data_IF_247544279888
#
_entry.id   IF_247544279888
#
_cell.length_a   1.000
_cell.length_b   1.000
_cell.length_c   1.000
_cell.angle_alpha   90.00
_cell.angle_beta   90.00
_cell.angle_gamma   90.00
#
_symmetry.space_group_name_H-M   'P 1'
#
loop_
_entity.id
_entity.type
_entity.pdbx_description
1 polymer ?
2 polymer ?
3 non-polymer ?
4 non-polymer ?
5 water ?
#
# COMPACT_ATOMS: atom_id res chain seq x y z
N UNK A 7 -12.91 -3.59 8.42
CA UNK A 7 -12.59 -3.88 9.82
C UNK A 7 -11.09 -3.82 10.05
N UNK A 8 -10.70 -3.59 11.31
CA UNK A 8 -9.30 -3.51 11.67
C UNK A 8 -8.56 -4.80 11.35
N UNK A 9 -9.25 -5.92 11.52
CA UNK A 9 -8.64 -7.23 11.30
C UNK A 9 -8.33 -7.46 9.82
N UNK A 10 -9.32 -7.22 8.97
CA UNK A 10 -9.14 -7.35 7.53
C UNK A 10 -8.07 -6.39 7.02
N UNK A 11 -7.90 -5.27 7.72
CA UNK A 11 -6.86 -4.29 7.41
C UNK A 11 -5.46 -4.92 7.43
N UNK A 12 -5.17 -5.66 8.50
CA UNK A 12 -3.86 -6.26 8.68
C UNK A 12 -3.60 -7.30 7.61
N UNK A 13 -4.63 -8.09 7.30
CA UNK A 13 -4.51 -9.12 6.30
C UNK A 13 -4.18 -8.50 4.94
N UNK A 14 -4.82 -7.37 4.62
CA UNK A 14 -4.53 -6.69 3.36
C UNK A 14 -3.09 -6.17 3.30
N UNK A 15 -2.61 -5.63 4.42
CA UNK A 15 -1.26 -5.07 4.48
C UNK A 15 -0.19 -6.17 4.37
N UNK A 16 -0.43 -7.31 4.99
CA UNK A 16 0.48 -8.44 4.83
C UNK A 16 0.56 -8.87 3.37
N UNK A 17 -0.60 -8.91 2.71
CA UNK A 17 -0.65 -9.36 1.31
C UNK A 17 0.13 -8.38 0.45
N UNK A 18 0.06 -7.11 0.82
CA UNK A 18 0.77 -6.08 0.09
C UNK A 18 2.29 -6.24 0.23
N UNK A 19 2.75 -6.44 1.46
CA UNK A 19 4.18 -6.60 1.69
C UNK A 19 4.72 -7.86 1.01
N UNK A 20 4.01 -8.97 1.16
CA UNK A 20 4.41 -10.22 0.50
C UNK A 20 4.51 -10.05 -1.02
N UNK A 21 3.54 -9.34 -1.59
CA UNK A 21 3.52 -9.08 -3.02
C UNK A 21 4.68 -8.23 -3.50
N UNK A 22 4.96 -7.17 -2.75
CA UNK A 22 6.11 -6.30 -3.01
C UNK A 22 7.41 -7.08 -2.98
N UNK A 23 7.55 -7.91 -1.96
CA UNK A 23 8.75 -8.72 -1.82
C UNK A 23 8.87 -9.75 -2.96
N UNK A 24 7.78 -10.45 -3.25
CA UNK A 24 7.76 -11.40 -4.37
C UNK A 24 8.18 -10.72 -5.68
N UNK A 25 7.74 -9.48 -5.85
CA UNK A 25 8.07 -8.71 -7.04
C UNK A 25 9.56 -8.39 -7.08
N UNK A 26 10.11 -7.99 -5.94
CA UNK A 26 11.52 -7.62 -5.86
C UNK A 26 12.40 -8.83 -6.12
N UNK A 27 12.05 -9.93 -5.46
CA UNK A 27 12.78 -11.18 -5.58
C UNK A 27 12.91 -11.60 -7.05
N UNK A 28 11.80 -11.55 -7.79
CA UNK A 28 11.83 -11.89 -9.21
C UNK A 28 12.64 -10.88 -10.03
N UNK A 29 12.54 -9.60 -9.67
CA UNK A 29 13.34 -8.58 -10.35
C UNK A 29 14.84 -8.80 -10.16
N UNK A 30 15.24 -9.05 -8.92
CA UNK A 30 16.65 -9.22 -8.60
C UNK A 30 17.19 -10.56 -9.09
N UNK A 31 16.32 -11.56 -9.17
CA UNK A 31 16.71 -12.85 -9.75
C UNK A 31 17.00 -12.70 -11.24
N UNK A 32 16.25 -11.81 -11.88
CA UNK A 32 16.44 -11.53 -13.30
C UNK A 32 17.79 -10.87 -13.54
N UNK A 33 18.17 -9.97 -12.63
CA UNK A 33 19.42 -9.22 -12.76
C UNK A 33 20.66 -10.11 -12.63
N UNK A 34 20.47 -11.37 -12.24
CA UNK A 34 21.59 -12.29 -12.13
C UNK A 34 21.41 -13.48 -13.07
N UNK A 35 20.61 -13.28 -14.12
CA UNK A 35 20.47 -14.27 -15.17
C UNK A 35 19.75 -15.53 -14.76
N UNK A 36 19.52 -15.69 -13.46
CA UNK A 36 18.84 -16.87 -12.94
C UNK A 36 17.32 -16.73 -13.08
N UNK A 37 16.67 -17.85 -13.36
CA UNK A 37 15.22 -17.89 -13.39
C UNK A 37 14.73 -18.88 -12.34
N UNK A 38 13.51 -18.67 -11.87
CA UNK A 38 12.93 -19.63 -10.95
C UNK A 38 12.38 -20.81 -11.74
N UNK A 39 12.41 -22.01 -11.14
CA UNK A 39 11.66 -23.13 -11.70
C UNK A 39 10.21 -22.72 -11.95
N UNK A 40 9.56 -23.32 -12.94
CA UNK A 40 8.23 -22.88 -13.38
C UNK A 40 7.21 -22.90 -12.24
N UNK A 41 7.34 -23.85 -11.32
CA UNK A 41 6.39 -23.99 -10.22
C UNK A 41 6.52 -22.84 -9.23
N UNK A 42 7.75 -22.43 -8.93
CA UNK A 42 7.99 -21.31 -8.03
C UNK A 42 7.54 -20.00 -8.66
N UNK A 43 7.93 -19.79 -9.91
CA UNK A 43 7.59 -18.60 -10.68
C UNK A 43 6.08 -18.36 -10.70
N UNK A 44 5.33 -19.44 -10.87
CA UNK A 44 3.87 -19.38 -10.88
C UNK A 44 3.30 -18.88 -9.56
N UNK A 45 3.86 -19.36 -8.45
CA UNK A 45 3.40 -18.98 -7.12
C UNK A 45 3.80 -17.55 -6.78
N UNK A 46 5.00 -17.17 -7.19
CA UNK A 46 5.53 -15.83 -7.00
C UNK A 46 4.66 -14.84 -7.77
N UNK A 47 4.32 -15.22 -8.99
CA UNK A 47 3.48 -14.41 -9.87
C UNK A 47 2.09 -14.20 -9.25
N UNK A 48 1.55 -15.26 -8.66
CA UNK A 48 0.25 -15.19 -8.00
C UNK A 48 0.29 -14.26 -6.79
N UNK A 49 1.34 -14.40 -5.97
CA UNK A 49 1.53 -13.56 -4.79
C UNK A 49 1.66 -12.09 -5.18
N UNK A 50 2.43 -11.83 -6.24
CA UNK A 50 2.59 -10.47 -6.73
C UNK A 50 1.26 -9.86 -7.17
N UNK A 51 0.44 -10.63 -7.89
CA UNK A 51 -0.84 -10.12 -8.36
C UNK A 51 -1.82 -9.98 -7.20
N UNK A 52 -1.75 -10.90 -6.26
CA UNK A 52 -2.61 -10.86 -5.08
C UNK A 52 -2.31 -9.62 -4.22
N UNK A 53 -1.05 -9.20 -4.23
CA UNK A 53 -0.61 -8.04 -3.48
C UNK A 53 -1.18 -6.75 -4.04
N UNK A 54 -1.18 -6.65 -5.36
CA UNK A 54 -1.76 -5.50 -6.04
C UNK A 54 -3.28 -5.45 -5.83
N UNK A 55 -3.94 -6.61 -5.83
CA UNK A 55 -5.36 -6.67 -5.51
C UNK A 55 -5.62 -6.17 -4.09
N UNK A 56 -4.73 -6.53 -3.17
CA UNK A 56 -4.90 -6.13 -1.78
C UNK A 56 -4.71 -4.62 -1.66
N UNK A 57 -3.79 -4.07 -2.45
CA UNK A 57 -3.53 -2.65 -2.42
C UNK A 57 -4.76 -1.88 -2.92
N UNK A 58 -5.35 -2.33 -4.02
CA UNK A 58 -6.55 -1.71 -4.56
C UNK A 58 -7.73 -1.76 -3.59
N UNK A 59 -7.87 -2.90 -2.93
CA UNK A 59 -8.92 -3.10 -1.95
C UNK A 59 -8.75 -2.18 -0.73
N UNK A 60 -7.51 -2.01 -0.26
CA UNK A 60 -7.27 -1.18 0.91
C UNK A 60 -7.57 0.27 0.56
N UNK A 61 -7.14 0.68 -0.63
CA UNK A 61 -7.46 1.99 -1.17
C UNK A 61 -8.97 2.19 -1.25
N UNK A 62 -9.65 1.30 -1.97
CA UNK A 62 -11.10 1.32 -2.10
C UNK A 62 -11.84 1.43 -0.77
N UNK A 63 -11.42 0.65 0.23
CA UNK A 63 -12.08 0.68 1.53
C UNK A 63 -11.88 2.00 2.28
N UNK A 64 -11.03 2.88 1.75
CA UNK A 64 -10.76 4.13 2.45
C UNK A 64 -11.02 5.39 1.62
N UNK A 65 -11.63 5.22 0.45
CA UNK A 65 -11.99 6.36 -0.39
C UNK A 65 -13.06 7.23 0.27
N UNK A 66 -13.98 6.59 0.99
CA UNK A 66 -15.03 7.31 1.69
C UNK A 66 -14.44 8.19 2.79
N UNK A 67 -13.38 7.72 3.44
CA UNK A 67 -12.69 8.54 4.44
C UNK A 67 -12.09 9.78 3.79
N UNK A 68 -11.52 9.62 2.60
CA UNK A 68 -11.02 10.77 1.86
C UNK A 68 -12.16 11.77 1.63
N UNK A 69 -13.34 11.26 1.30
CA UNK A 69 -14.48 12.13 0.98
C UNK A 69 -14.98 12.89 2.21
N UNK A 70 -15.07 12.20 3.35
CA UNK A 70 -15.51 12.83 4.59
C UNK A 70 -14.57 13.96 5.02
N UNK A 71 -13.27 13.77 4.84
CA UNK A 71 -12.31 14.82 5.18
C UNK A 71 -12.37 15.98 4.19
N UNK A 72 -12.56 15.67 2.91
CA UNK A 72 -12.59 16.70 1.88
C UNK A 72 -13.77 17.66 2.06
N UNK A 73 -14.88 17.13 2.58
CA UNK A 73 -16.09 17.89 2.79
C UNK A 73 -15.87 18.99 3.82
N UNK A 74 -14.90 18.77 4.71
CA UNK A 74 -14.55 19.78 5.70
C UNK A 74 -13.98 21.03 5.03
N UNK A 75 -13.41 20.87 3.83
CA UNK A 75 -12.66 21.96 3.21
C UNK A 75 -13.34 22.57 1.98
N UNK A 76 -14.60 22.22 1.73
CA UNK A 76 -15.29 22.77 0.57
C UNK A 76 -15.63 24.25 0.78
N UNK A 77 -15.75 24.98 -0.32
CA UNK A 77 -16.17 26.37 -0.27
C UNK A 77 -15.07 27.32 0.15
N UNK A 78 -13.84 27.03 -0.27
CA UNK A 78 -12.70 27.87 0.10
C UNK A 78 -11.74 28.06 -1.06
N UNK A 79 -12.27 27.99 -2.28
CA UNK A 79 -11.46 28.20 -3.46
C UNK A 79 -11.14 26.95 -4.26
N UNK A 80 -11.12 25.79 -3.61
CA UNK A 80 -10.80 24.56 -4.32
C UNK A 80 -12.06 23.73 -4.56
N UNK A 81 -12.27 23.35 -5.82
CA UNK A 81 -13.42 22.52 -6.19
C UNK A 81 -13.41 21.21 -5.40
N UNK A 82 -14.61 20.69 -5.15
CA UNK A 82 -14.81 19.45 -4.42
C UNK A 82 -14.01 18.27 -5.02
N UNK A 83 -14.09 18.08 -6.33
CA UNK A 83 -13.39 16.96 -6.96
C UNK A 83 -11.88 17.13 -6.89
N UNK A 84 -11.42 18.38 -6.82
CA UNK A 84 -9.98 18.63 -6.70
C UNK A 84 -9.48 18.30 -5.29
N UNK A 85 -10.32 18.59 -4.30
CA UNK A 85 -10.02 18.22 -2.92
C UNK A 85 -9.88 16.71 -2.81
N UNK A 86 -10.79 15.99 -3.46
CA UNK A 86 -10.82 14.54 -3.42
C UNK A 86 -9.59 13.95 -4.12
N UNK A 87 -9.21 14.55 -5.24
CA UNK A 87 -8.01 14.14 -5.97
C UNK A 87 -6.76 14.25 -5.10
N UNK A 88 -6.59 15.40 -4.46
CA UNK A 88 -5.45 15.62 -3.57
C UNK A 88 -5.54 14.71 -2.35
N UNK A 89 -6.75 14.53 -1.83
CA UNK A 89 -6.96 13.65 -0.69
C UNK A 89 -6.54 12.22 -1.02
N UNK A 90 -6.80 11.80 -2.25
CA UNK A 90 -6.47 10.45 -2.70
C UNK A 90 -4.97 10.23 -2.80
N UNK A 91 -4.24 11.27 -3.21
CA UNK A 91 -2.79 11.21 -3.21
C UNK A 91 -2.25 11.06 -1.79
N UNK A 92 -2.92 11.69 -0.83
CA UNK A 92 -2.55 11.53 0.56
C UNK A 92 -2.76 10.10 1.03
N UNK A 93 -3.88 9.52 0.59
CA UNK A 93 -4.25 8.17 0.96
C UNK A 93 -3.25 7.11 0.47
N UNK A 94 -2.77 7.22 -0.77
CA UNK A 94 -1.86 6.19 -1.27
C UNK A 94 -0.47 6.37 -0.66
N UNK A 95 -0.15 7.60 -0.27
CA UNK A 95 1.09 7.86 0.45
C UNK A 95 1.04 7.17 1.81
N UNK A 96 -0.10 7.26 2.48
CA UNK A 96 -0.29 6.56 3.74
C UNK A 96 -0.22 5.04 3.57
N UNK A 97 -0.81 4.53 2.49
CA UNK A 97 -0.81 3.09 2.24
C UNK A 97 0.61 2.55 2.16
N UNK A 98 1.48 3.28 1.46
CA UNK A 98 2.82 2.83 1.18
C UNK A 98 3.72 2.92 2.40
N UNK A 99 3.37 3.80 3.33
CA UNK A 99 4.18 4.05 4.51
C UNK A 99 3.65 3.34 5.75
N UNK A 100 2.39 2.92 5.70
CA UNK A 100 1.74 2.25 6.83
C UNK A 100 2.47 0.97 7.29
N UNK A 101 2.64 0.85 8.60
CA UNK A 101 3.27 -0.30 9.25
C UNK A 101 2.24 -1.02 10.11
N UNK A 102 1.83 -2.21 9.68
CA UNK A 102 0.77 -2.96 10.36
C UNK A 102 1.19 -3.52 11.73
N UNK A 103 2.48 -3.51 12.03
CA UNK A 103 2.95 -4.13 13.27
C UNK A 103 2.77 -3.21 14.49
N UNK A 104 2.71 -1.90 14.24
CA UNK A 104 2.59 -0.90 15.29
C UNK A 104 1.35 -1.07 16.17
N UNK A 105 0.22 -1.45 15.58
CA UNK A 105 -0.98 -1.73 16.35
C UNK A 105 -2.18 -0.84 16.08
N UNK A 106 -1.96 0.34 15.50
CA UNK A 106 -3.08 1.25 15.21
C UNK A 106 -3.75 0.95 13.87
N UNK A 107 -5.01 1.36 13.74
CA UNK A 107 -5.77 1.17 12.51
C UNK A 107 -5.19 1.97 11.36
N UNK A 108 -5.34 1.45 10.14
CA UNK A 108 -4.88 2.16 8.96
C UNK A 108 -5.63 3.48 8.76
N UNK A 109 -6.94 3.45 9.00
CA UNK A 109 -7.76 4.64 8.79
C UNK A 109 -7.32 5.76 9.73
N UNK A 110 -7.01 5.41 10.98
CA UNK A 110 -6.45 6.37 11.93
C UNK A 110 -5.14 6.96 11.42
N UNK A 111 -4.30 6.09 10.88
CA UNK A 111 -3.01 6.50 10.36
C UNK A 111 -3.14 7.37 9.11
N UNK A 112 -4.09 7.04 8.24
CA UNK A 112 -4.23 7.73 6.96
C UNK A 112 -4.75 9.16 7.13
N UNK A 113 -5.51 9.39 8.20
CA UNK A 113 -6.18 10.68 8.41
C UNK A 113 -5.21 11.85 8.30
N UNK A 114 -4.12 11.80 9.04
CA UNK A 114 -3.12 12.86 8.97
C UNK A 114 -2.57 13.06 7.56
N UNK A 115 -2.29 11.97 6.84
CA UNK A 115 -1.72 12.10 5.50
C UNK A 115 -2.72 12.69 4.51
N UNK A 116 -3.99 12.36 4.69
CA UNK A 116 -5.02 12.87 3.82
C UNK A 116 -5.25 14.38 4.06
N UNK A 117 -5.38 14.79 5.33
CA UNK A 117 -5.54 16.21 5.66
C UNK A 117 -4.36 17.02 5.16
N UNK A 118 -3.17 16.47 5.35
CA UNK A 118 -1.95 17.14 4.93
C UNK A 118 -1.93 17.44 3.43
N UNK A 119 -2.27 16.45 2.61
CA UNK A 119 -2.24 16.61 1.16
C UNK A 119 -3.23 17.68 0.71
N UNK A 120 -4.41 17.64 1.32
CA UNK A 120 -5.45 18.62 1.04
C UNK A 120 -5.02 20.02 1.46
N UNK A 121 -4.48 20.12 2.66
CA UNK A 121 -4.02 21.39 3.22
C UNK A 121 -2.91 22.04 2.38
N UNK A 122 -1.91 21.25 2.01
CA UNK A 122 -0.80 21.77 1.22
C UNK A 122 -1.23 22.13 -0.19
N UNK A 123 -2.22 21.41 -0.71
CA UNK A 123 -2.74 21.67 -2.05
C UNK A 123 -3.46 23.02 -2.09
N UNK A 124 -4.20 23.32 -1.02
CA UNK A 124 -4.95 24.55 -0.91
C UNK A 124 -4.04 25.76 -0.72
N UNK A 125 -2.99 25.59 0.08
CA UNK A 125 -2.06 26.67 0.34
C UNK A 125 -1.24 26.98 -0.91
N UNK A 126 -0.91 25.94 -1.68
CA UNK A 126 -0.01 26.11 -2.81
C UNK A 126 -0.71 26.66 -4.06
N UNK A 127 -2.03 26.51 -4.13
CA UNK A 127 -2.78 27.09 -5.23
C UNK A 127 -2.95 28.59 -5.00
N UNK A 128 -3.02 28.97 -3.73
CA UNK A 128 -3.20 30.37 -3.35
C UNK A 128 -1.86 31.06 -3.08
N UNK B 55 14.36 12.07 -6.92
CA UNK B 55 13.52 10.89 -7.11
C UNK B 55 12.83 10.45 -5.81
N UNK B 56 11.49 10.39 -5.82
CA UNK B 56 10.73 9.98 -4.63
C UNK B 56 10.94 8.50 -4.34
N UNK B 57 10.93 8.12 -3.07
CA UNK B 57 11.05 6.72 -2.70
C UNK B 57 9.87 5.91 -3.22
N UNK B 58 10.17 4.77 -3.84
CA UNK B 58 9.12 3.87 -4.29
C UNK B 58 8.49 3.18 -3.09
N UNK B 59 7.43 2.42 -3.35
CA UNK B 59 6.78 1.63 -2.30
C UNK B 59 7.75 0.60 -1.74
N UNK B 60 8.52 -0.04 -2.62
CA UNK B 60 9.55 -0.99 -2.18
C UNK B 60 10.58 -0.32 -1.25
N UNK B 61 11.09 0.84 -1.65
CA UNK B 61 12.02 1.62 -0.83
C UNK B 61 11.48 1.84 0.59
N UNK B 62 10.20 2.17 0.68
CA UNK B 62 9.54 2.37 1.97
C UNK B 62 9.47 1.07 2.78
N UNK B 63 9.04 -0.01 2.13
CA UNK B 63 9.00 -1.32 2.79
C UNK B 63 10.37 -1.72 3.35
N UNK B 64 11.41 -1.47 2.56
CA UNK B 64 12.77 -1.87 2.95
C UNK B 64 13.27 -1.12 4.19
N UNK B 65 12.73 0.07 4.44
CA UNK B 65 13.11 0.85 5.61
C UNK B 65 12.53 0.27 6.90
N UNK B 66 11.37 -0.36 6.81
CA UNK B 66 10.66 -0.80 8.01
C UNK B 66 10.67 -2.32 8.22
N UNK B 67 11.11 -3.08 7.23
CA UNK B 67 11.00 -4.54 7.31
C UNK B 67 12.26 -5.21 6.80
N UNK B 68 12.85 -6.09 7.62
CA UNK B 68 14.03 -6.83 7.19
C UNK B 68 13.66 -7.86 6.12
N UNK B 69 14.63 -8.25 5.31
CA UNK B 69 14.40 -9.27 4.29
C UNK B 69 14.05 -10.62 4.93
N UNK B 70 14.59 -10.89 6.11
CA UNK B 70 14.24 -12.11 6.83
C UNK B 70 12.78 -12.12 7.27
N UNK B 71 12.29 -10.96 7.68
CA UNK B 71 10.88 -10.82 8.02
C UNK B 71 10.01 -11.00 6.78
N UNK B 72 10.47 -10.47 5.66
CA UNK B 72 9.71 -10.53 4.42
C UNK B 72 9.65 -11.96 3.89
N UNK B 73 10.72 -12.73 4.10
CA UNK B 73 10.77 -14.14 3.70
C UNK B 73 9.77 -14.96 4.50
N UNK B 74 9.74 -14.72 5.81
CA UNK B 74 8.79 -15.37 6.70
C UNK B 74 7.35 -15.10 6.25
N UNK B 75 7.08 -13.86 5.88
CA UNK B 75 5.75 -13.46 5.44
C UNK B 75 5.39 -14.15 4.12
N UNK B 76 6.32 -14.13 3.18
CA UNK B 76 6.09 -14.75 1.88
C UNK B 76 5.81 -16.24 2.03
N UNK B 77 6.54 -16.89 2.93
CA UNK B 77 6.34 -18.31 3.21
C UNK B 77 4.94 -18.58 3.76
N UNK B 78 4.50 -17.75 4.70
CA UNK B 78 3.17 -17.90 5.30
C UNK B 78 2.07 -17.74 4.26
N UNK B 79 2.35 -16.97 3.22
CA UNK B 79 1.40 -16.77 2.13
C UNK B 79 1.42 -17.95 1.15
N UNK B 80 2.61 -18.34 0.72
CA UNK B 80 2.81 -19.53 -0.10
C UNK B 80 2.08 -20.74 0.51
N UNK B 81 2.01 -20.77 1.84
CA UNK B 81 1.39 -21.87 2.56
C UNK B 81 -0.12 -21.89 2.39
N UNK B 82 -0.76 -20.75 2.61
CA UNK B 82 -2.21 -20.62 2.44
C UNK B 82 -2.64 -20.98 1.01
N UNK B 83 -1.81 -20.63 0.04
CA UNK B 83 -2.05 -21.00 -1.36
C UNK B 83 -2.12 -22.51 -1.52
N UNK B 84 -1.08 -23.19 -1.03
CA UNK B 84 -0.93 -24.63 -1.22
C UNK B 84 -1.84 -25.42 -0.28
N UNK B 85 -2.79 -24.73 0.34
CA UNK B 85 -3.74 -25.38 1.24
C UNK B 85 -5.16 -24.81 1.09
N UNK B 86 -5.76 -24.96 -0.09
CA UNK B 86 -5.11 -25.61 -1.23
C UNK B 86 -5.80 -25.25 -2.54
X LIG C 1 -9.37 -8.95 -2.67
X LIG C 1 -9.30 -8.64 -1.25
X LIG C 1 -9.79 -7.75 -3.39
X LIG C 1 -8.05 -9.38 -3.16
X LIG C 1 -10.31 -10.04 -2.89
X LIG D 1 -11.16 24.10 9.79
X LIG D 1 -11.13 24.30 11.24
X LIG D 1 -12.01 25.14 9.20
X LIG D 1 -9.81 24.20 9.24
X LIG D 1 -11.72 22.79 9.49
X LIG E 1 -2.39 -14.87 0.53
X LIG E 1 -1.52 -13.81 0.10
X LIG E 1 -3.85 -14.41 0.55
X LIG E 1 -4.23 -13.90 -0.74
X LIG E 1 -2.29 -15.72 -0.14
X LIG E 1 -2.10 -15.19 1.53
X LIG E 1 -0.61 -14.12 0.10
X LIG E 1 -4.50 -15.24 0.82
X LIG E 1 -3.98 -13.62 1.30
X LIG E 1 -5.15 -13.62 -0.71
X LIG F 1 9.77 10.91 -0.68
X LIG F 1 9.69 11.51 0.65
X LIG F 1 9.15 11.76 -1.69
X LIG F 1 11.17 10.70 -1.04
X LIG F 1 9.07 9.63 -0.64
#
# INVERSE_FOLDING_TARGET
GKVALLNAEEEVELAKRIEAGLYATQLMTELSERGEKLPAAQRRDMMWICRDGDRAKNHLLEANLRLVVSLAKRYTGRGMAFLDLIQEGNLGLIRAVEKFDYTKGYKFSTYATWWIRQAITRAMADQAR
DLAPRQIARYRTDNGEEFEVPFADDAEIPGTWLCRNGMEGTLIEGDLPEPKKVKPPRTHWDMLLERRSIEELEELLKERLELIRSRRRG
SO4 S O1 O2 O3 O4
SO4 S O1 O2 O3 O4
EDO C1 O1 C2 O2 H11 H12 HO1 H21 H22 HO2
SO4 S O1 O2 O3 O4
#
